data_IF_622859681522
#
_entry.id   IF_622859681522
#
_cell.length_a   1.000
_cell.length_b   1.000
_cell.length_c   1.000
_cell.angle_alpha   90.00
_cell.angle_beta   90.00
_cell.angle_gamma   90.00
#
_symmetry.space_group_name_H-M   'P 1'
#
loop_
_entity.id
_entity.type
_entity.pdbx_description
1 polymer ?
#
# COMPACT_ATOMS: atom_id res chain seq x y z
N UNK A 1 -4.66 -7.86 8.01
CA UNK A 1 -4.40 -8.47 6.08
C UNK A 1 -5.53 -8.53 5.34
N UNK A 2 -5.67 -7.88 3.88
CA UNK A 2 -6.96 -8.69 3.34
C UNK A 2 -5.48 -9.92 2.39
N UNK A 3 -6.55 -10.81 1.51
CA UNK A 3 -5.67 -11.00 0.41
C UNK A 3 -6.84 -10.26 -0.41
N UNK A 4 -6.86 -10.11 -1.93
CA UNK A 4 -7.65 -9.45 -3.08
C UNK A 4 -7.21 -10.25 -4.52
N UNK A 5 -8.63 -10.42 -4.55
CA UNK A 5 -8.16 -11.49 -6.14
C UNK A 5 -7.63 -10.24 -7.13
N UNK A 6 -6.74 -10.97 -7.60
CA UNK A 6 -6.04 -10.26 -9.14
C UNK A 6 -7.01 -10.19 -10.48
N UNK A 7 -8.26 -10.40 -9.92
CA UNK A 7 -9.65 -10.07 -11.09
C UNK A 7 -9.79 -8.52 -10.82
N UNK A 8 -9.71 -8.07 -9.39
CA UNK A 8 -9.98 -6.54 -8.92
C UNK A 8 -8.78 -5.69 -8.13
N UNK A 9 -7.47 -6.52 -8.04
CA UNK A 9 -6.55 -6.03 -7.73
C UNK A 9 -5.27 -6.06 -8.27
N UNK A 10 -5.01 -5.12 -8.60
CA UNK A 10 -3.19 -5.08 -9.86
C UNK A 10 -2.28 -4.05 -8.68
N UNK A 11 -0.89 -5.10 -8.57
CA UNK A 11 0.03 -4.37 -8.19
C UNK A 11 0.94 -3.34 -9.47
N UNK A 12 1.96 -2.88 -8.90
CA UNK A 12 3.12 -1.74 -9.32
C UNK A 12 3.94 -1.67 -9.01
N UNK A 13 5.14 -1.76 -9.36
CA UNK A 13 6.38 -1.89 -8.77
C UNK A 13 7.81 -1.74 -9.25
N UNK A 14 8.41 -1.17 -8.72
CA UNK A 14 9.92 -0.42 -9.68
C UNK A 14 10.95 -0.82 -8.76
N UNK A 15 12.21 -1.12 -9.23
CA UNK A 15 13.40 -1.72 -8.30
C UNK A 15 13.37 -2.72 -8.08
N UNK A 16 13.93 -3.41 -6.77
CA UNK A 16 13.76 -4.06 -6.00
C UNK A 16 12.56 -4.84 -5.89
N UNK A 17 11.40 -4.08 -5.50
CA UNK A 17 10.04 -4.40 -5.33
C UNK A 17 9.13 -4.59 -6.71
N UNK A 18 10.47 -5.34 -7.86
CA UNK A 18 9.05 -5.16 -9.21
C UNK A 18 8.11 -5.98 -9.09
N UNK A 19 8.04 -6.86 -8.45
CA UNK A 19 7.13 -7.91 -7.93
C UNK A 19 6.34 -7.88 -6.86
N UNK A 20 5.14 -8.44 -6.30
CA UNK A 20 4.17 -8.71 -5.16
C UNK A 20 5.57 -9.60 -4.49
N UNK A 21 5.89 -10.76 -4.99
CA UNK A 21 6.94 -11.65 -4.22
C UNK A 21 8.22 -11.03 -3.38
N UNK A 22 8.87 -10.24 -4.27
CA UNK A 22 9.72 -9.07 -3.62
C UNK A 22 9.37 -8.02 -3.09
N UNK A 23 8.16 -7.78 -3.19
CA UNK A 23 7.91 -6.63 -1.75
C UNK A 23 7.43 -8.13 -0.37
N UNK A 24 6.50 -8.88 -0.86
CA UNK A 24 6.31 -9.32 0.42
C UNK A 24 7.73 -10.24 1.07
N UNK A 25 8.64 -10.59 0.72
CA UNK A 25 9.67 -11.20 1.13
C UNK A 25 10.66 -10.43 2.38
N UNK A 26 10.32 -8.72 1.56
CA UNK A 26 11.14 -8.00 2.68
C UNK A 26 9.57 -7.11 3.75
N UNK A 27 8.56 -7.23 3.41
CA UNK A 27 7.71 -7.10 4.24
C UNK A 27 7.01 -8.04 5.39
N UNK A 28 7.02 -9.01 5.05
CA UNK A 28 6.10 -10.05 5.39
C UNK A 28 7.46 -11.53 5.57
N UNK A 29 7.38 -11.69 7.27
CA UNK A 29 7.84 -12.78 7.42
C UNK A 29 7.28 -14.64 6.92
N UNK A 30 8.04 -15.20 6.75
CA UNK A 30 7.91 -16.56 6.31
C UNK A 30 6.71 -17.25 6.35
N UNK A 31 6.89 -17.39 7.53
CA UNK A 31 5.38 -18.10 8.52
C UNK A 31 4.27 -17.01 7.88
N UNK A 32 4.36 -15.91 8.49
CA UNK A 32 3.42 -14.81 8.07
C UNK A 32 2.69 -14.84 6.46
N UNK A 33 3.26 -15.25 5.80
CA UNK A 33 2.96 -15.55 4.57
C UNK A 33 2.54 -17.09 4.05
N UNK A 34 3.37 -17.58 4.74
CA UNK A 34 2.69 -19.20 4.71
C UNK A 34 1.18 -19.47 5.41
N UNK A 35 0.99 -19.10 6.36
CA UNK A 35 -0.13 -18.62 7.00
C UNK A 35 -1.34 -18.01 6.22
N UNK A 36 -1.28 -17.06 5.58
CA UNK A 36 -1.40 -16.18 5.08
C UNK A 36 -2.73 -17.21 4.01
N UNK A 37 -1.45 -17.92 3.03
CA UNK A 37 -1.74 -18.58 2.11
C UNK A 37 -2.62 -20.25 2.63
N UNK A 38 -2.39 -20.34 3.72
CA UNK A 38 -3.40 -21.63 3.96
C UNK A 38 -5.15 -21.09 4.25
N UNK A 39 -4.98 -19.42 4.87
CA UNK A 39 -6.23 -19.24 4.58
C UNK A 39 -6.83 -19.58 3.49
N UNK A 40 -6.43 -18.75 2.30
CA UNK A 40 -6.43 -19.03 1.36
C UNK A 40 -7.04 -20.27 0.67
N UNK A 41 -5.94 -21.43 0.73
CA UNK A 41 -6.20 -22.96 0.63
C UNK A 41 -7.40 -23.14 1.20
N UNK A 42 -7.52 -22.99 2.45
CA UNK A 42 -8.73 -23.91 3.11
C UNK A 42 -10.18 -23.42 2.74
N UNK A 43 -10.11 -22.40 1.99
CA UNK A 43 -11.27 -21.80 1.16
C UNK A 43 -11.68 -22.02 0.46
N UNK A 44 -10.67 -22.89 -0.76
CA UNK A 44 -10.26 -23.76 -2.03
C UNK A 44 -9.82 -22.68 -3.07
N UNK A 45 -8.91 -21.94 -2.44
CA UNK A 45 -8.86 -20.40 -3.56
C UNK A 45 -6.91 -20.94 -3.63
N UNK A 46 -6.74 -20.75 -4.78
CA UNK A 46 -5.31 -20.76 -5.21
C UNK A 46 -4.54 -19.31 -4.73
N UNK A 47 -3.42 -19.44 -3.52
CA UNK A 47 -3.11 -18.21 -3.01
C UNK A 47 -2.11 -17.20 -3.96
N UNK A 48 -1.68 -17.86 -5.61
CA UNK A 48 -1.25 -16.98 -6.49
C UNK A 48 -2.15 -16.53 -7.21
N UNK A 49 -3.91 -16.65 -6.94
CA UNK A 49 -4.23 -15.24 -7.40
C UNK A 49 -4.97 -14.37 -6.92
N UNK A 50 -3.99 -14.01 -5.93
CA UNK A 50 -4.43 -13.00 -5.34
C UNK A 50 -2.94 -12.04 -4.51
N UNK A 51 -3.33 -11.19 -4.48
CA UNK A 51 -2.36 -9.86 -3.37
C UNK A 51 -2.83 -9.56 -2.00
N UNK A 52 -1.49 -9.90 -1.48
CA UNK A 52 -1.80 -9.16 0.38
C UNK A 52 -1.51 -7.94 0.04
N UNK A 53 -2.48 -6.92 1.37
CA UNK A 53 -2.23 -5.46 1.29
C UNK A 53 -2.92 -5.64 3.07
N UNK A 54 -2.44 -4.48 4.00
CA UNK A 54 -2.76 -4.16 4.81
C UNK A 54 -4.31 -3.18 4.67
N UNK A 55 -5.23 -2.86 5.44
CA UNK A 55 -5.88 -2.14 5.60
C UNK A 55 -6.02 -1.21 6.74
N UNK A 56 -6.53 0.00 6.93
CA UNK A 56 -6.77 0.46 8.45
C UNK A 56 -7.81 -0.25 8.84
N UNK A 57 -8.05 -0.84 10.40
CA UNK A 57 -9.30 -1.38 10.91
C UNK A 57 -9.88 -0.44 10.81
N UNK A 58 -10.37 0.49 11.03
CA UNK A 58 -11.94 1.32 10.54
C UNK A 58 -12.40 1.53 9.20
N UNK A 59 -11.18 1.62 8.40
CA UNK A 59 -11.78 1.68 7.29
C UNK A 59 -12.16 0.27 6.41
N UNK A 60 -11.78 -1.22 7.21
CA UNK A 60 -12.43 -2.34 7.29
C UNK A 60 -13.81 -2.01 7.41
N UNK A 61 -14.05 -1.72 8.90
CA UNK A 61 -15.20 -1.55 9.57
C UNK A 61 -16.24 -1.00 8.83
N UNK A 62 -15.68 0.59 8.46
CA UNK A 62 -16.95 1.03 8.06
C UNK A 62 -16.92 1.38 6.67
N UNK A 63 -16.22 1.32 5.57
CA UNK A 63 -16.08 1.58 4.44
C UNK A 63 -16.10 0.16 3.69
N UNK A 64 -14.95 -1.02 3.97
CA UNK A 64 -14.97 -2.66 2.80
C UNK A 64 -15.85 -3.13 3.39
N UNK A 65 -16.27 -3.41 4.51
CA UNK A 65 -17.23 -4.49 4.66
C UNK A 65 -18.43 -3.99 3.91
N UNK A 66 -19.03 -2.84 4.24
CA UNK A 66 -20.38 -2.54 3.48
C UNK A 66 -20.35 -2.21 2.56
N UNK A 67 -18.98 -1.47 1.61
CA UNK A 67 -19.42 -1.30 0.43
C UNK A 67 -18.78 -2.58 -0.51
N UNK A 68 -18.04 -3.42 0.14
CA UNK A 68 -17.32 -4.64 -0.98
C UNK A 68 -17.99 -5.85 -0.60
N UNK A 69 -19.32 -5.73 0.30
CA UNK A 69 -19.72 -7.05 0.61
C UNK A 69 -19.84 -7.98 -0.32
N UNK A 70 -20.52 -7.92 -1.93
CA UNK A 70 -20.38 -9.00 -2.97
C UNK A 70 -19.01 -9.64 -3.02
N UNK A 71 -17.83 -8.45 -3.06
CA UNK A 71 -16.21 -9.23 -3.16
C UNK A 71 -16.74 -10.06 -2.59
N UNK A 72 -16.68 -9.79 -1.02
CA UNK A 72 -15.95 -10.33 0.05
C UNK A 72 -17.11 -11.87 0.14
N UNK A 73 -18.24 -11.70 -0.28
CA UNK A 73 -19.29 -12.62 -0.16
C UNK A 73 -18.90 -14.05 -1.15
N UNK A 74 -18.30 -13.39 -2.70
CA UNK A 74 -17.79 -13.83 -3.94
C UNK A 74 -16.18 -14.51 -3.42
N UNK A 75 -15.60 -13.90 -2.68
CA UNK A 75 -14.32 -14.37 -2.38
C UNK A 75 -12.76 -13.80 -2.80
N UNK A 76 -13.40 -12.45 -3.66
CA UNK A 76 -12.82 -11.98 -4.24
C UNK A 76 -11.92 -11.06 -2.95
N UNK A 77 -12.62 -10.85 -2.01
CA UNK A 77 -11.74 -10.20 -0.85
C UNK A 77 -11.63 -10.85 0.16
N UNK A 78 -10.62 -11.37 1.10
CA UNK A 78 -10.64 -12.41 1.82
C UNK A 78 -9.90 -11.54 3.35
N UNK A 79 -10.53 -11.51 4.40
CA UNK A 79 -9.67 -10.84 5.62
C UNK A 79 -8.83 -12.66 6.21
N UNK A 80 -7.48 -11.94 6.24
CA UNK A 80 -6.44 -11.94 6.85
C UNK A 80 -5.84 -11.95 8.00
N UNK A 81 -5.52 -12.37 9.05
CA UNK A 81 -5.06 -12.00 10.24
C UNK A 81 -3.96 -10.78 10.10
N UNK A 82 -3.26 -10.50 11.34
CA UNK A 82 -2.26 -9.24 11.80
C UNK A 82 -0.87 -9.88 11.10
N UNK A 83 -0.17 -9.16 10.85
CA UNK A 83 1.15 -9.56 10.58
C UNK A 83 1.95 -9.65 11.87
N UNK A 84 1.75 -9.15 12.99
CA UNK A 84 2.02 -9.30 14.37
C UNK A 84 2.71 -7.46 14.65
N UNK A 85 3.45 -7.42 13.25
CA UNK A 85 4.21 -5.70 13.68
C UNK A 85 3.26 -5.10 13.73
N UNK A 86 3.63 -3.64 14.93
CA UNK A 86 3.20 -2.61 15.30
C UNK A 86 4.12 -1.48 14.55
N UNK A 87 2.25 -0.76 14.26
CA UNK A 87 2.79 0.43 13.57
C UNK A 87 2.50 1.74 14.02
N UNK A 88 3.42 2.76 13.58
CA UNK A 88 2.65 4.59 14.37
C UNK A 88 2.46 5.21 13.23
N UNK A 89 0.65 5.70 13.40
CA UNK A 89 0.39 6.52 12.10
C UNK A 89 1.22 7.94 12.04
N UNK A 90 1.82 8.63 11.33
CA UNK A 90 2.58 9.65 10.98
C UNK A 90 1.00 11.09 10.99
N UNK A 91 1.79 11.85 10.69
CA UNK A 91 0.86 13.20 10.96
C UNK A 91 -0.58 13.22 9.85
N UNK A 92 -0.16 12.32 8.75
CA UNK A 92 -1.35 12.43 7.22
C UNK A 92 -1.96 11.53 8.21
N UNK A 93 -2.23 11.03 9.13
CA UNK A 93 -3.49 9.75 9.99
C UNK A 93 -2.94 8.57 9.12
N UNK A 94 -2.88 8.14 7.59
CA UNK A 94 -3.56 7.53 7.08
C UNK A 94 -1.73 6.84 6.68
N UNK A 95 -0.74 7.40 7.16
CA UNK A 95 0.54 6.64 6.68
C UNK A 95 1.35 5.91 8.13
N UNK A 96 1.44 4.93 8.08
CA UNK A 96 2.01 3.97 9.19
C UNK A 96 3.61 3.82 8.82
N UNK A 97 4.47 3.97 9.98
CA UNK A 97 5.63 3.56 9.95
C UNK A 97 5.91 2.56 11.00
N UNK A 98 6.06 1.51 10.52
CA UNK A 98 6.74 0.23 11.27
C UNK A 98 7.80 0.51 12.00
N UNK A 99 7.49 0.46 13.84
CA UNK A 99 8.20 0.56 14.77
C UNK A 99 9.11 -0.75 15.47
N UNK A 100 8.60 -1.79 15.19
CA UNK A 100 9.27 -2.89 15.48
C UNK A 100 10.74 -2.98 14.56
N UNK A 101 10.58 -2.98 12.84
CA UNK A 101 11.26 -2.84 12.32
C UNK A 101 11.21 -1.86 11.08
N UNK A 102 12.11 -0.42 11.72
CA UNK A 102 12.33 0.97 10.94
C UNK A 102 12.94 1.00 9.60
N UNK A 103 13.01 -0.20 9.15
CA UNK A 103 13.80 -0.56 7.60
C UNK A 103 13.01 -0.92 6.76
N UNK A 104 12.01 -1.39 6.97
CA UNK A 104 10.31 -1.79 6.37
C UNK A 104 9.95 -0.53 5.64
N UNK A 105 8.99 -1.00 4.64
CA UNK A 105 8.39 0.39 4.06
C UNK A 105 7.60 1.24 4.82
N UNK A 106 7.02 2.42 5.08
CA UNK A 106 6.13 3.18 5.27
C UNK A 106 4.53 2.64 4.84
N UNK A 107 3.93 2.61 5.07
CA UNK A 107 2.55 2.26 4.29
C UNK A 107 1.83 2.92 4.24
N UNK A 108 1.26 3.52 3.19
CA UNK A 108 0.28 4.77 2.65
C UNK A 108 -1.35 4.09 2.71
N UNK A 109 -2.15 4.17 3.30
CA UNK A 109 -3.82 3.44 3.44
C UNK A 109 -4.75 4.79 2.85
N UNK A 110 -5.52 4.22 2.19
CA UNK A 110 -6.93 5.05 2.25
C UNK A 110 -7.78 4.84 3.67
N UNK A 111 -7.85 5.80 3.89
CA UNK A 111 -8.77 5.81 5.05
C UNK A 111 -9.84 7.32 4.98
N UNK A 112 -11.28 6.82 4.79
CA UNK A 112 -12.36 7.44 4.23
C UNK A 112 -12.79 8.84 5.31
N UNK A 113 -11.96 9.61 6.03
CA UNK A 113 -12.31 10.67 7.01
C UNK A 113 -12.29 12.02 6.17
N UNK A 114 -12.84 12.83 6.36
CA UNK A 114 -12.46 13.95 6.35
C UNK A 114 -11.51 15.07 6.77
N UNK A 115 -10.57 15.43 6.62
CA UNK A 115 -9.82 15.93 6.97
C UNK A 115 -8.92 17.39 6.13
N UNK A 116 -8.83 18.69 6.70
CA UNK A 116 -8.70 19.56 5.80
C UNK A 116 -9.49 20.13 4.24
N UNK A 117 -10.78 19.73 4.48
CA UNK A 117 -11.55 19.71 3.52
C UNK A 117 -12.15 18.74 2.34
N UNK A 118 -10.87 17.61 2.28
CA UNK A 118 -10.78 16.23 1.13
C UNK A 118 -11.39 15.26 1.97
N UNK A 119 -11.42 14.06 1.33
CA UNK A 119 -11.28 12.70 1.55
C UNK A 119 -10.00 12.16 1.79
N UNK A 120 -9.42 11.40 2.58
CA UNK A 120 -8.62 10.96 2.85
C UNK A 120 -8.00 9.51 2.05
N UNK A 121 -8.59 9.68 0.70
CA UNK A 121 -8.32 8.13 0.01
C UNK A 121 -7.26 7.60 -1.07
N UNK A 122 -6.81 6.76 -1.59
CA UNK A 122 -6.15 6.56 -2.10
C UNK A 122 -6.87 6.47 -3.80
N UNK A 123 -7.36 7.40 -5.11
CA UNK A 123 -7.50 7.42 -6.00
C UNK A 123 -6.51 6.20 -6.95
N UNK A 124 -7.31 5.37 -7.52
CA UNK A 124 -6.94 4.03 -8.53
C UNK A 124 -5.80 4.02 -9.34
N UNK A 125 -6.20 5.15 -10.08
CA UNK A 125 -5.26 5.49 -11.10
C UNK A 125 -3.69 6.17 -10.74
N UNK A 126 -3.98 6.81 -9.84
CA UNK A 126 -2.69 7.79 -8.88
C UNK A 126 -1.99 7.00 -8.38
N UNK A 127 -2.76 5.65 -7.61
CA UNK A 127 -2.14 4.94 -6.86
C UNK A 127 -1.31 3.34 -8.21
N UNK A 128 -1.86 3.23 -8.98
CA UNK A 128 -1.08 2.50 -10.37
C UNK A 128 0.03 3.29 -10.61
N UNK A 129 -0.11 4.64 -11.18
CA UNK A 129 0.88 5.62 -11.76
C UNK A 129 1.98 6.14 -9.85
N UNK A 130 2.24 5.60 -8.81
CA UNK A 130 2.86 6.15 -7.88
C UNK A 130 4.62 5.66 -7.80
N UNK A 131 4.22 4.41 -8.26
CA UNK A 131 5.49 3.65 -8.17
C UNK A 131 6.43 4.27 -9.36
N UNK A 132 6.13 4.21 -10.70
CA UNK A 132 6.62 4.92 -11.73
C UNK A 132 6.85 6.68 -11.89
N UNK A 133 6.32 6.96 -11.18
CA UNK A 133 6.46 8.77 -11.17
C UNK A 133 7.40 8.79 -10.38
N UNK A 134 7.19 8.20 -9.35
CA UNK A 134 8.38 8.13 -8.36
C UNK A 134 9.57 8.15 -8.34
N UNK A 135 9.46 6.77 -9.28
CA UNK A 135 11.01 6.45 -9.94
C UNK A 135 11.48 7.06 -10.69
N UNK A 136 10.45 7.86 -11.54
CA UNK A 136 11.10 9.24 -12.76
C UNK A 136 11.49 10.24 -11.74
N UNK A 137 11.40 10.31 -10.80
CA UNK A 137 11.60 11.64 -10.07
C UNK A 137 12.62 11.58 -9.12
N UNK A 138 13.28 10.37 -8.23
CA UNK A 138 14.63 10.21 -8.09
C UNK A 138 15.35 10.02 -9.29
N UNK A 139 14.70 9.65 -10.19
CA UNK A 139 16.03 9.59 -11.34
C UNK A 139 16.64 10.96 -12.08
N UNK A 140 15.46 12.06 -11.77
CA UNK A 140 15.69 13.38 -11.65
C UNK A 140 16.86 14.10 -10.95
N UNK A 141 16.75 12.88 -9.83
CA UNK A 141 17.59 13.96 -8.52
C UNK A 141 19.00 13.02 -8.45
N UNK A 142 18.85 11.75 -9.44
CA UNK A 142 20.19 10.99 -9.44
C UNK A 142 20.90 11.61 -10.38
N UNK A 143 20.37 11.86 -11.48
CA UNK A 143 21.02 12.56 -12.60
C UNK A 143 21.68 13.98 -12.45
N UNK A 144 20.75 14.61 -11.10
CA UNK A 144 21.70 16.24 -11.11
C UNK A 144 22.50 16.22 -10.24
N UNK A 145 23.91 16.51 -10.51
CA UNK A 145 24.86 16.69 -9.42
C UNK A 145 24.66 18.03 -8.84
N UNK A 146 23.73 18.83 -8.61
CA UNK A 146 23.88 20.15 -7.83
C UNK A 146 22.99 19.15 -6.81
N UNK A 147 21.49 18.61 -7.29
CA UNK A 147 20.77 18.14 -6.17
C UNK A 147 21.51 16.81 -5.45
N UNK A 148 21.97 15.70 -5.81
CA UNK A 148 22.69 14.53 -5.33
C UNK A 148 23.71 15.27 -4.55
N UNK A 149 24.93 15.65 -5.42
CA UNK A 149 25.92 15.94 -4.71
C UNK A 149 26.12 17.23 -3.81
N UNK A 150 25.19 18.49 -3.97
CA UNK A 150 25.59 19.22 -3.29
C UNK A 150 24.13 19.82 -2.19
N UNK A 151 23.16 19.52 -2.75
CA UNK A 151 21.73 19.20 -2.13
C UNK A 151 21.78 18.13 -1.39
N UNK A 152 21.97 17.25 -1.67
CA UNK A 152 21.75 15.72 -1.08
C UNK A 152 20.66 15.50 -0.43
N UNK A 153 19.52 15.80 -1.37
CA UNK A 153 18.41 15.49 -1.48
C UNK A 153 18.05 14.29 -1.00
N UNK A 154 17.26 13.76 -0.67
CA UNK A 154 16.54 12.49 -0.31
C UNK A 154 15.06 12.51 -0.42
N UNK A 155 14.62 11.87 -1.48
CA UNK A 155 13.84 11.40 -1.58
C UNK A 155 12.96 9.84 -1.76
N UNK A 156 12.25 9.70 -0.75
CA UNK A 156 11.86 8.46 -0.49
C UNK A 156 10.20 7.96 -1.10
N UNK A 157 10.95 6.93 -2.43
CA UNK A 157 9.94 7.00 -3.65
C UNK A 157 8.66 6.18 -3.20
N UNK A 158 7.57 5.79 -3.64
CA UNK A 158 6.47 5.27 -3.38
C UNK A 158 6.54 3.68 -4.09
N UNK A 159 7.69 3.03 -4.09
CA UNK A 159 8.54 2.12 -4.81
C UNK A 159 7.14 1.16 -5.25
N UNK A 160 6.17 0.60 -4.36
CA UNK A 160 4.92 -0.27 -4.89
C UNK A 160 3.46 -0.04 -4.50
N UNK A 161 2.79 -0.67 -5.09
CA UNK A 161 1.52 -0.08 -5.40
C UNK A 161 0.24 -1.61 -5.15
N UNK A 162 -0.56 -1.17 -4.46
CA UNK A 162 -1.68 -2.16 -4.76
C UNK A 162 -3.04 -1.66 -5.07
N UNK A 163 -3.69 -1.09 -5.80
CA UNK A 163 -4.79 -0.62 -6.12
C UNK A 163 -6.13 -1.72 -6.37
N UNK A 164 -7.23 -1.34 -5.63
CA UNK A 164 -8.45 -2.10 -6.03
C UNK A 164 -9.42 -1.90 -6.28
N UNK A 165 -9.92 -1.83 -7.32
CA UNK A 165 -11.02 -1.60 -7.97
C UNK A 165 -12.19 -1.90 -7.26
N UNK A 166 -13.26 -0.75 -7.32
CA UNK A 166 -14.63 -1.31 -7.16
C UNK A 166 -15.14 -2.01 -7.64
N UNK A 167 -15.76 -2.96 -8.09
CA UNK A 167 -16.35 -3.59 -9.39
C UNK A 167 -17.42 -2.60 -9.39
N UNK A 168 -18.33 -1.35 -8.86
CA UNK A 168 -19.38 -0.38 -9.30
C UNK A 168 -18.81 0.65 -9.52
N UNK A 169 -18.24 1.17 -8.42
CA UNK A 169 -18.22 2.87 -8.84
C UNK A 169 -17.38 3.32 -9.30
N UNK A 170 -16.33 2.71 -9.84
CA UNK A 170 -14.80 2.97 -10.65
C UNK A 170 -15.35 3.12 -12.08
N UNK A 171 -16.39 2.38 -12.12
CA UNK A 171 -17.14 2.21 -13.53
C UNK A 171 -18.54 3.08 -13.95
N UNK A 172 -18.68 3.90 -12.91
CA UNK A 172 -19.87 5.01 -12.48
C UNK A 172 -19.10 6.86 -13.10
N UNK A 173 -19.24 6.85 -14.52
CA UNK A 173 -18.63 8.37 -15.05
C UNK A 173 -18.86 9.57 -13.43
N UNK A 174 -20.02 9.74 -13.13
CA UNK A 174 -20.18 10.65 -11.91
C UNK A 174 -20.26 10.04 -10.66
N UNK A 175 -19.53 9.41 -9.93
CA UNK A 175 -19.45 8.34 -9.20
C UNK A 175 -18.52 9.43 -8.23
N UNK A 176 -19.26 9.97 -7.07
CA UNK A 176 -18.04 10.87 -6.31
C UNK A 176 -17.16 10.71 -5.99
N UNK A 177 -15.78 11.41 -6.02
CA UNK A 177 -14.69 10.93 -6.07
C UNK A 177 -14.27 10.26 -5.29
N UNK A 178 -14.61 10.47 -3.91
CA UNK A 178 -14.55 9.60 -2.32
C UNK A 178 -14.54 8.04 -2.54
N UNK A 179 -15.65 7.58 -3.70
CA UNK A 179 -15.74 6.34 -4.03
C UNK A 179 -14.90 5.86 -5.08
N UNK A 180 -14.12 6.69 -5.35
CA UNK A 180 -12.75 6.29 -6.37
C UNK A 180 -12.23 6.10 -5.49
N UNK A 181 -11.55 6.16 -4.64
CA UNK A 181 -10.53 6.15 -3.90
C UNK A 181 -10.37 5.01 -2.09
N UNK A 182 -11.32 4.00 -2.24
CA UNK A 182 -11.63 3.43 -1.13
C UNK A 182 -10.34 2.39 -0.73
N UNK A 183 -10.07 1.60 -1.46
CA UNK A 183 -9.20 0.52 -1.30
C UNK A 183 -8.06 0.60 -2.42
N UNK A 184 -6.26 0.11 -1.27
CA UNK A 184 -5.54 0.25 -2.24
C UNK A 184 -4.24 0.32 -0.90
N UNK A 185 -3.11 -0.02 -1.23
CA UNK A 185 -1.94 0.63 -0.24
C UNK A 185 -0.70 0.95 -0.91
N UNK A 186 -0.27 1.73 -0.57
CA UNK A 186 1.00 2.13 -1.23
C UNK A 186 2.46 1.88 -0.36
N UNK A 187 3.46 1.59 -0.75
CA UNK A 187 4.56 1.44 0.15
C UNK A 187 5.74 1.68 -0.58
N UNK A 188 6.46 3.18 0.57
CA UNK A 188 7.13 4.51 0.63
C UNK A 188 8.44 3.59 1.07
N UNK A 189 9.67 4.04 0.47
CA UNK A 189 10.82 4.10 1.01
C UNK A 189 10.89 4.46 2.46
N UNK A 190 11.49 3.65 3.67
CA UNK A 190 11.70 4.22 4.72
C UNK A 190 12.65 5.33 4.78
N UNK A 191 12.49 6.37 5.70
CA UNK A 191 13.89 7.05 5.90
C UNK A 191 14.90 6.55 6.59
N UNK A 192 14.25 5.72 7.67
CA UNK A 192 16.15 5.66 8.78
C UNK A 192 17.14 4.72 7.76
N UNK A 193 16.96 4.09 6.26
CA UNK A 193 18.20 3.52 6.09
C UNK A 193 18.51 4.51 5.24
N UNK A 194 18.13 5.79 5.01
CA UNK A 194 19.09 7.13 4.08
C UNK A 194 19.35 7.82 5.36
N UNK A 195 19.98 7.60 6.54
CA UNK A 195 20.47 9.07 7.49
C UNK A 195 21.67 8.27 7.67
N UNK A 196 22.46 9.20 7.84
CA UNK A 196 24.22 8.89 7.79
C UNK A 196 24.53 8.97 9.42
N UNK A 197 25.37 8.24 9.31
CA UNK A 197 25.40 7.81 11.15
C UNK A 197 25.66 9.33 11.98
N UNK A 198 24.85 9.38 12.98
CA UNK A 198 24.68 10.72 14.12
C UNK A 198 23.55 11.67 13.24
N UNK A 199 23.14 11.33 12.56
CA UNK A 199 21.60 11.89 12.05
C UNK A 199 20.54 11.72 12.26
N UNK A 200 19.99 13.01 12.53
CA UNK A 200 18.52 12.65 13.04
C UNK A 200 17.02 13.31 12.27
N UNK A 201 15.94 12.81 11.74
CA UNK A 201 15.44 13.33 11.28
C UNK A 201 14.19 14.42 12.40
N UNK A 202 13.81 14.54 11.66
CA UNK A 202 12.75 16.26 12.60
C UNK A 202 11.33 16.19 12.34
#
# INVERSE_FOLDING_TARGET
>A
WIAVSTRIAQYRGVGRVGTPEQLYAGELDGDVRDAFAEVLRARGHDPRNYLYLPVHPWQWDEWIVPLFAPAIADGDIVALHTDGDARLPQQSIRTFANVERPERHTVKLPLSILNTLVWRGLPTERTLAAPAVTAWVQGLCEDDPFLRDTCRVVLLGEVASVAVEHPLYDHLPEAPYQYKEILGAIWREPLPPRLAPGERAR
#
